data_IF_508151620709
#
_entry.id   IF_508151620709
#
_cell.length_a   1.000
_cell.length_b   1.000
_cell.length_c   1.000
_cell.angle_alpha   90.00
_cell.angle_beta   90.00
_cell.angle_gamma   90.00
#
_symmetry.space_group_name_H-M   'P 1'
#
loop_
_entity.id
_entity.type
_entity.pdbx_description
1 polymer ?
#
# COMPACT_ATOMS: atom_id res chain seq x y z
N UNK A 1 -6.01 9.10 25.50
CA UNK A 1 -5.22 8.58 24.31
C UNK A 1 -6.26 8.56 23.15
N UNK A 2 -6.16 8.90 22.11
CA UNK A 2 -6.70 9.16 20.75
C UNK A 2 -6.07 7.22 20.06
N UNK A 3 -7.05 6.67 19.74
CA UNK A 3 -6.59 5.77 18.95
C UNK A 3 -6.36 5.90 17.38
N UNK A 4 -5.41 5.87 17.37
CA UNK A 4 -4.80 6.39 15.41
C UNK A 4 -4.97 5.27 14.38
N UNK A 5 -4.96 4.23 15.03
CA UNK A 5 -5.55 2.52 14.19
C UNK A 5 -6.44 2.05 14.68
N UNK A 6 -7.88 2.09 13.54
CA UNK A 6 -8.90 1.08 13.44
C UNK A 6 -8.51 0.43 12.72
N UNK A 7 -8.95 -0.70 13.18
CA UNK A 7 -8.87 -2.19 12.63
C UNK A 7 -9.89 -3.17 12.84
N UNK A 8 -10.61 -3.98 11.84
CA UNK A 8 -11.13 -5.28 11.65
C UNK A 8 -10.12 -5.93 11.23
N UNK A 9 -9.53 -7.19 11.89
CA UNK A 9 -8.60 -8.41 11.78
C UNK A 9 -9.08 -9.63 12.37
N UNK A 10 -9.12 -10.30 10.81
CA UNK A 10 -9.07 -11.56 11.34
C UNK A 10 -8.33 -12.76 12.15
N UNK A 11 -7.72 -13.81 12.13
CA UNK A 11 -6.69 -14.39 12.50
C UNK A 11 -5.81 -14.25 10.78
N UNK A 12 -4.77 -13.63 10.77
CA UNK A 12 -4.36 -13.84 10.04
C UNK A 12 -3.25 -14.33 9.92
N UNK A 13 -2.64 -14.13 8.79
CA UNK A 13 -0.92 -14.29 8.27
C UNK A 13 0.00 -13.70 9.16
N UNK A 14 1.10 -14.27 10.10
CA UNK A 14 1.81 -13.76 10.87
C UNK A 14 2.56 -12.65 10.35
N UNK A 15 3.15 -13.10 9.41
CA UNK A 15 4.52 -12.12 8.74
C UNK A 15 3.79 -10.70 8.40
N UNK A 16 1.90 -10.84 7.52
CA UNK A 16 1.66 -10.12 6.90
C UNK A 16 1.08 -9.24 7.99
N UNK A 17 0.65 -9.60 9.56
CA UNK A 17 0.08 -8.69 10.42
C UNK A 17 1.15 -8.25 10.76
N UNK A 18 2.80 -8.35 11.28
CA UNK A 18 3.61 -7.96 11.76
C UNK A 18 4.32 -6.68 10.64
N UNK A 19 4.09 -7.02 9.61
CA UNK A 19 4.83 -5.94 8.70
C UNK A 19 3.69 -4.22 8.58
N UNK A 20 2.21 -4.63 8.47
CA UNK A 20 1.24 -4.44 9.04
C UNK A 20 1.02 -3.34 10.02
N UNK A 21 1.61 -3.64 11.03
CA UNK A 21 1.38 -3.40 12.75
C UNK A 21 2.70 -2.37 12.27
N UNK A 22 3.71 -3.02 12.26
CA UNK A 22 5.27 -1.75 12.00
C UNK A 22 4.58 -0.72 11.50
N UNK A 23 3.79 -0.99 10.04
CA UNK A 23 3.79 0.61 9.36
C UNK A 23 2.95 1.16 10.16
N UNK A 24 1.73 0.56 10.75
CA UNK A 24 0.65 1.56 11.24
C UNK A 24 1.63 2.20 12.48
N UNK A 25 2.38 1.75 13.51
CA UNK A 25 3.27 2.45 14.31
C UNK A 25 3.81 3.44 14.02
N UNK A 26 4.87 3.43 12.73
CA UNK A 26 5.20 4.16 12.25
C UNK A 26 4.54 5.17 11.80
N UNK A 27 3.20 5.45 10.87
CA UNK A 27 2.51 6.32 10.81
C UNK A 27 2.00 7.15 11.74
N UNK A 28 1.56 6.53 12.88
CA UNK A 28 1.16 6.94 14.27
C UNK A 28 2.23 8.01 14.73
N UNK A 29 3.15 7.50 14.96
CA UNK A 29 4.10 8.87 15.22
C UNK A 29 4.57 9.58 14.14
N UNK A 30 4.34 9.85 12.79
CA UNK A 30 4.53 10.71 12.37
C UNK A 30 2.80 11.80 11.65
N UNK A 31 2.33 11.18 12.79
CA UNK A 31 0.86 11.75 12.63
C UNK A 31 -0.46 11.84 11.51
N UNK A 32 0.16 10.84 11.31
CA UNK A 32 -0.55 9.80 9.80
C UNK A 32 -1.79 9.11 10.42
N UNK A 33 -2.86 9.13 10.30
CA UNK A 33 -3.87 8.10 11.01
C UNK A 33 -4.47 7.02 9.64
N UNK A 34 -4.14 5.95 10.43
CA UNK A 34 -4.41 4.43 10.01
C UNK A 34 -5.50 3.57 10.17
N UNK A 35 -6.20 3.08 8.79
CA UNK A 35 -7.28 2.34 9.11
C UNK A 35 -7.01 0.96 8.79
N UNK A 36 -6.87 -0.23 9.20
CA UNK A 36 -6.13 -1.33 8.57
C UNK A 36 -7.93 -2.21 8.59
N UNK A 37 -8.38 -2.37 7.43
CA UNK A 37 -9.39 -3.43 7.41
C UNK A 37 -9.09 -4.76 6.88
N UNK A 38 -9.05 -5.76 7.61
CA UNK A 38 -8.15 -7.12 7.16
C UNK A 38 -9.44 -8.07 7.48
N UNK A 39 -9.86 -8.73 6.40
CA UNK A 39 -11.30 -9.65 6.17
C UNK A 39 -10.88 -11.33 5.79
N UNK A 40 -9.28 -11.58 5.69
CA UNK A 40 -8.85 -12.48 4.96
C UNK A 40 -7.63 -12.86 6.07
N UNK A 41 -7.14 -14.19 6.12
CA UNK A 41 -6.36 -14.72 6.56
C UNK A 41 -5.23 -15.22 5.29
N UNK A 42 -5.33 -15.04 3.95
CA UNK A 42 -4.72 -15.20 3.08
C UNK A 42 -3.85 -16.39 2.59
N UNK A 43 -4.73 -17.63 3.04
CA UNK A 43 -4.63 -18.80 3.66
C UNK A 43 -3.87 -19.90 2.74
N UNK A 44 -4.23 -19.48 0.75
CA UNK A 44 -3.59 -19.66 0.39
C UNK A 44 -3.08 -19.31 -1.18
N UNK A 45 -2.21 -18.29 -0.58
CA UNK A 45 -1.91 -17.01 -1.49
C UNK A 45 -0.69 -17.52 -2.41
N UNK A 46 -0.47 -17.41 -3.17
CA UNK A 46 0.69 -17.83 -4.19
C UNK A 46 2.08 -16.94 -3.94
N UNK A 47 1.58 -15.69 -4.11
CA UNK A 47 2.86 -15.21 -3.45
C UNK A 47 3.74 -15.35 -2.19
N UNK A 48 4.89 -15.38 -2.43
CA UNK A 48 5.51 -15.85 -1.03
C UNK A 48 5.64 -14.80 -0.04
N UNK A 49 5.27 -15.06 1.51
CA UNK A 49 4.56 -13.95 2.47
C UNK A 49 5.83 -13.17 2.38
N UNK A 50 7.34 -13.55 2.25
CA UNK A 50 8.29 -12.14 2.42
C UNK A 50 8.30 -11.05 1.03
N UNK A 51 7.91 -11.80 -0.42
CA UNK A 51 7.83 -11.20 -1.45
C UNK A 51 6.17 -9.96 -1.12
N UNK A 52 5.46 -10.52 -0.68
CA UNK A 52 4.47 -9.92 -0.41
C UNK A 52 4.58 -9.28 0.76
N UNK A 53 4.95 -9.34 1.64
CA UNK A 53 5.43 -8.52 2.52
C UNK A 53 5.95 -7.09 2.06
N UNK A 54 6.78 -7.06 1.00
CA UNK A 54 7.76 -6.08 0.36
C UNK A 54 6.81 -5.30 -0.21
N UNK A 55 6.12 -6.12 -1.23
CA UNK A 55 4.66 -5.20 -2.17
C UNK A 55 3.87 -4.68 -0.81
N UNK A 56 4.03 -4.79 -0.07
CA UNK A 56 2.71 -3.72 1.03
C UNK A 56 3.71 -2.92 1.63
N UNK A 57 4.49 -2.85 2.14
CA UNK A 57 5.80 -2.20 2.70
C UNK A 57 6.15 -1.38 1.90
N UNK A 58 6.57 -1.00 0.17
CA UNK A 58 6.90 -0.17 -0.44
C UNK A 58 5.75 0.49 -1.06
N UNK A 59 4.67 0.09 -0.78
CA UNK A 59 3.71 0.61 -1.29
C UNK A 59 2.90 1.54 0.05
N UNK A 60 3.21 0.75 1.07
CA UNK A 60 3.18 1.91 2.31
C UNK A 60 3.85 3.10 2.37
N UNK A 61 5.23 2.74 1.79
CA UNK A 61 6.21 3.43 2.43
C UNK A 61 6.09 4.82 1.63
N UNK A 62 5.86 4.65 0.27
CA UNK A 62 5.33 5.30 -1.05
C UNK A 62 4.14 6.30 -0.58
N UNK A 63 2.86 6.11 -0.13
CA UNK A 63 1.70 6.54 0.48
C UNK A 63 2.37 7.55 1.49
N UNK A 64 2.92 6.92 2.73
CA UNK A 64 3.91 7.98 3.85
C UNK A 64 4.80 9.04 3.34
N UNK A 65 5.74 8.88 1.82
CA UNK A 65 6.25 9.88 1.68
C UNK A 65 4.97 10.93 1.01
N UNK A 66 4.47 10.78 -0.17
CA UNK A 66 3.47 11.38 -0.44
C UNK A 66 3.13 12.40 0.30
N UNK A 67 2.46 11.85 1.31
CA UNK A 67 1.72 12.54 2.68
C UNK A 67 2.62 13.64 3.21
N UNK A 68 3.64 13.06 3.33
CA UNK A 68 4.44 14.17 4.28
C UNK A 68 5.24 15.31 3.56
N UNK A 69 4.74 15.29 2.02
CA UNK A 69 5.12 15.99 0.98
C UNK A 69 4.58 17.32 1.12
N UNK A 70 3.24 17.29 1.71
CA UNK A 70 2.24 18.21 1.59
C UNK A 70 2.12 18.78 3.12
N UNK A 71 2.82 19.90 3.18
CA UNK A 71 2.94 20.28 4.30
C UNK A 71 1.78 21.14 4.38
N UNK A 72 0.85 21.41 3.58
CA UNK A 72 -0.24 21.90 3.89
C UNK A 72 -1.70 20.92 4.78
N UNK A 73 -1.15 19.75 4.45
CA UNK A 73 -2.37 18.81 4.42
C UNK A 73 -2.71 18.52 5.88
N UNK A 74 -3.95 18.81 6.38
CA UNK A 74 -4.22 18.51 8.04
C UNK A 74 -4.23 17.74 8.73
N UNK A 75 -5.11 16.36 7.54
CA UNK A 75 -5.31 15.34 8.44
C UNK A 75 -4.74 14.29 6.90
N UNK A 76 -3.79 13.70 7.75
CA UNK A 76 -2.78 12.96 6.81
C UNK A 76 -3.79 11.25 7.43
N UNK A 77 -4.02 10.39 5.87
CA UNK A 77 -4.58 9.42 6.44
C UNK A 77 -4.21 8.41 5.55
N UNK A 78 -4.16 7.17 5.91
CA UNK A 78 -3.58 6.09 5.12
C UNK A 78 -4.91 4.51 5.06
N UNK A 79 -5.50 4.14 4.42
CA UNK A 79 -6.51 3.11 4.43
C UNK A 79 -5.80 1.95 3.95
N UNK A 80 -5.97 0.74 4.76
CA UNK A 80 -5.80 -0.52 4.30
C UNK A 80 -6.46 -1.60 4.06
N UNK A 81 -6.55 -2.29 2.65
CA UNK A 81 -7.53 -3.54 2.83
C UNK A 81 -7.58 -4.44 2.33
N UNK A 82 -7.31 -6.03 3.07
CA UNK A 82 -7.14 -6.77 2.24
C UNK A 82 -8.25 -8.11 2.49
N UNK A 83 -9.51 -8.53 1.56
CA UNK A 83 -9.74 -8.73 1.57
C UNK A 83 -10.05 -10.30 0.06
N UNK A 84 -11.23 -10.94 0.14
CA UNK A 84 -10.85 -12.22 -0.41
C UNK A 84 -12.14 -12.63 -1.14
N UNK A 85 -12.70 -12.78 -2.49
CA UNK A 85 -13.84 -13.33 -2.85
C UNK A 85 -13.63 -15.38 -3.10
N UNK A 86 -14.24 -16.18 -3.80
CA UNK A 86 -13.88 -17.29 -4.33
C UNK A 86 -12.61 -17.54 -5.07
N UNK A 87 -12.74 -16.24 -6.10
CA UNK A 87 -11.31 -16.72 -6.63
C UNK A 87 -10.17 -15.75 -6.45
N UNK A 88 -10.29 -14.62 -6.08
CA UNK A 88 -9.05 -13.66 -6.00
C UNK A 88 -8.73 -13.26 -4.29
N UNK A 89 -7.66 -12.98 -4.31
CA UNK A 89 -7.10 -11.96 -2.80
C UNK A 89 -7.10 -10.35 -3.96
N UNK A 90 -7.40 -9.03 -2.87
CA UNK A 90 -7.14 -8.29 -2.73
C UNK A 90 -6.33 -7.66 -1.96
N UNK A 91 -5.78 -6.36 -2.39
CA UNK A 91 -5.63 -5.60 -1.57
C UNK A 91 -5.61 -4.12 -2.01
N UNK A 92 -6.00 -3.16 -0.99
CA UNK A 92 -6.18 -1.97 -1.50
C UNK A 92 -5.66 -0.75 -0.29
N UNK A 93 -4.72 0.18 -0.82
CA UNK A 93 -3.65 1.34 -0.26
C UNK A 93 -4.08 2.78 -0.74
N UNK A 94 -4.99 3.24 0.37
CA UNK A 94 -5.37 4.62 0.51
C UNK A 94 -4.61 5.51 0.83
N UNK A 95 -4.48 6.87 -0.03
CA UNK A 95 -4.00 7.93 1.07
C UNK A 95 -4.56 9.24 0.30
N UNK A 96 -4.62 10.00 1.44
CA UNK A 96 -4.79 11.27 0.83
C UNK A 96 -4.52 12.47 0.92
N UNK A 97 -3.29 12.27 0.38
CA UNK A 97 -2.49 13.21 -0.77
C UNK A 97 -2.75 13.79 -1.58
N UNK A 98 -1.42 14.33 -2.23
CA UNK A 98 -1.36 14.94 -3.49
C UNK A 98 -1.79 13.94 -4.57
N UNK A 99 -2.43 14.52 -5.42
CA UNK A 99 -3.06 13.82 -6.73
C UNK A 99 -1.98 13.42 -7.58
N UNK A 100 -2.07 12.06 -8.12
CA UNK A 100 -1.25 11.62 -9.33
C UNK A 100 -1.89 11.95 -10.95
N UNK A 101 -1.01 13.00 -11.57
CA UNK A 101 -2.15 13.01 -13.02
C UNK A 101 -2.05 11.92 -13.58
N UNK A 102 -2.95 11.26 -14.35
CA UNK A 102 -3.23 10.45 -15.42
C UNK A 102 -2.11 10.42 -15.83
N UNK A 103 -1.59 10.80 -16.39
CA UNK A 103 -0.60 11.03 -17.84
C UNK A 103 1.04 10.70 -16.86
N UNK A 104 1.11 10.48 -15.41
CA UNK A 104 2.03 9.47 -14.77
C UNK A 104 1.74 8.44 -14.55
N UNK A 105 0.20 7.55 -14.27
CA UNK A 105 0.01 6.48 -13.87
C UNK A 105 0.78 5.01 -14.32
N UNK A 106 0.99 5.37 -15.47
CA UNK A 106 2.00 4.13 -16.39
C UNK A 106 3.19 4.43 -15.63
N UNK A 107 4.22 5.56 -15.71
CA UNK A 107 5.48 5.60 -15.52
C UNK A 107 5.75 5.05 -14.19
N UNK A 108 4.95 5.79 -13.46
CA UNK A 108 5.62 5.11 -12.21
C UNK A 108 5.87 4.11 -11.64
N UNK A 109 5.51 3.03 -12.55
CA UNK A 109 5.47 2.02 -12.15
C UNK A 109 6.48 1.52 -12.74
N UNK A 110 7.38 2.14 -13.26
CA UNK A 110 8.95 1.97 -14.61
C UNK A 110 10.00 2.45 -13.77
N UNK A 111 10.71 1.16 -13.89
CA UNK A 111 12.24 1.62 -13.05
C UNK A 111 12.89 2.89 -13.17
N UNK A 112 13.13 3.44 -12.19
CA UNK A 112 13.66 4.88 -11.99
C UNK A 112 13.25 5.75 -11.80
N UNK A 113 11.84 5.66 -12.49
CA UNK A 113 10.79 6.62 -11.72
C UNK A 113 10.54 7.31 -10.27
N UNK A 114 10.99 8.57 -10.04
CA UNK A 114 10.86 8.88 -8.71
C UNK A 114 10.90 10.22 -8.66
N UNK A 115 9.69 10.59 -7.68
CA UNK A 115 10.00 12.63 -6.67
C UNK A 115 10.97 12.31 -5.83
N UNK A 116 10.94 10.91 -5.24
CA UNK A 116 12.30 11.24 -4.03
C UNK A 116 13.81 11.14 -4.33
N UNK A 117 14.17 12.33 -4.93
CA UNK A 117 15.12 12.62 -5.19
C UNK A 117 16.48 12.87 -4.52
N UNK A 118 16.18 12.57 -3.30
CA UNK A 118 17.15 12.61 -2.44
C UNK A 118 17.86 10.65 -2.24
N UNK A 119 16.77 9.93 -2.30
CA UNK A 119 16.94 8.99 -2.20
C UNK A 119 16.91 8.02 -3.19
N UNK A 120 16.87 8.63 -4.50
CA UNK A 120 17.70 7.82 -5.88
C UNK A 120 17.10 6.87 -6.32
N UNK A 121 16.17 6.20 -5.21
CA UNK A 121 15.38 5.15 -5.55
C UNK A 121 14.71 4.71 -6.77
N UNK A 122 13.24 5.24 -6.47
CA UNK A 122 12.54 5.09 -7.89
C UNK A 122 11.89 3.11 -8.33
N UNK A 123 12.83 2.66 -7.31
CA UNK A 123 12.35 1.09 -7.67
C UNK A 123 11.03 0.16 -7.14
N UNK A 124 10.63 0.69 -6.13
CA UNK A 124 9.58 0.42 -5.24
C UNK A 124 8.25 -0.34 -5.97
N UNK A 125 8.05 0.66 -6.84
CA UNK A 125 6.73 0.20 -7.17
C UNK A 125 7.02 -0.44 -8.55
N UNK A 126 8.32 -0.27 -9.23
CA UNK A 126 8.66 -1.01 -10.39
C UNK A 126 8.93 -2.78 -9.49
N UNK A 127 9.42 -2.82 -8.70
CA UNK A 127 9.53 -3.94 -7.76
C UNK A 127 8.10 -4.68 -7.51
N UNK A 128 7.75 -3.99 -7.11
CA UNK A 128 5.87 -4.73 -6.76
C UNK A 128 5.74 -5.06 -8.19
N UNK A 129 5.63 -4.39 -8.88
CA UNK A 129 4.76 -4.62 -10.25
C UNK A 129 5.29 -6.19 -11.06
N UNK A 130 6.59 -6.21 -10.83
CA UNK A 130 7.44 -7.25 -11.29
C UNK A 130 6.71 -8.50 -10.89
N UNK A 131 7.25 -8.81 -9.32
CA UNK A 131 6.63 -9.53 -8.36
C UNK A 131 5.20 -9.74 -8.55
N UNK A 132 3.91 -8.74 -8.62
CA UNK A 132 2.62 -9.67 -9.41
C UNK A 132 2.70 -9.82 -10.28
N UNK A 133 2.97 -9.64 -11.43
CA UNK A 133 3.09 -10.24 -12.85
C UNK A 133 3.85 -11.12 -13.38
N UNK A 134 5.13 -11.47 -11.96
CA UNK A 134 5.83 -12.79 -11.36
C UNK A 134 4.60 -14.11 -11.46
N UNK A 135 3.36 -13.70 -10.73
CA UNK A 135 2.15 -14.43 -10.07
C UNK A 135 1.11 -13.98 -10.58
N UNK A 136 1.21 -13.53 -11.91
CA UNK A 136 0.03 -13.70 -13.28
C UNK A 136 -0.90 -12.76 -12.00
N UNK A 137 -0.91 -11.32 -11.08
CA UNK A 137 -1.39 -10.45 -10.42
C UNK A 137 -1.13 -9.23 -11.01
N UNK A 138 -2.24 -8.18 -10.85
CA UNK A 138 -2.32 -7.02 -11.40
C UNK A 138 -2.27 -6.48 -10.00
N UNK A 139 -1.07 -5.01 -10.42
CA UNK A 139 -1.08 -3.97 -9.75
C UNK A 139 -1.34 -2.61 -10.60
N UNK A 140 -3.07 -1.82 -10.17
CA UNK A 140 -2.95 -0.42 -10.33
C UNK A 140 -3.57 0.72 -10.11
N UNK A 141 -3.22 1.80 -10.41
CA UNK A 141 -3.12 2.92 -9.51
C UNK A 141 -4.45 4.23 -9.89
N UNK A 142 -5.37 4.68 -8.89
CA UNK A 142 -6.38 5.64 -9.24
C UNK A 142 -5.82 6.60 -8.58
N UNK A 143 -6.05 7.79 -8.92
CA UNK A 143 -5.72 8.76 -7.97
C UNK A 143 -6.62 9.86 -8.46
N UNK A 144 -6.92 10.83 -7.77
CA UNK A 144 -7.98 12.14 -8.02
C UNK A 144 -7.31 12.97 -6.79
N UNK A 145 -8.00 14.10 -6.67
CA UNK A 145 -7.94 15.09 -5.92
C UNK A 145 -8.17 14.63 -4.17
N UNK A 146 -8.83 13.63 -3.96
CA UNK A 146 -9.41 13.31 -2.50
C UNK A 146 -8.83 12.24 -2.66
N UNK A 147 -8.29 11.49 -3.13
CA UNK A 147 -7.33 10.02 -2.92
C UNK A 147 -6.91 9.40 -3.78
N UNK A 148 -5.81 8.64 -3.54
CA UNK A 148 -5.01 7.74 -4.46
C UNK A 148 -4.64 6.61 -3.97
N UNK A 149 -4.87 5.73 -4.42
CA UNK A 149 -5.42 4.09 -4.16
C UNK A 149 -4.65 3.05 -5.49
N UNK A 150 -3.97 2.23 -4.37
CA UNK A 150 -2.93 1.18 -5.37
C UNK A 150 -4.02 -0.21 -5.06
N UNK A 151 -4.15 -0.83 -6.06
CA UNK A 151 -5.07 -1.94 -5.82
C UNK A 151 -4.65 -2.95 -6.67
N UNK A 152 -4.44 -4.00 -5.88
CA UNK A 152 -3.90 -5.30 -6.16
C UNK A 152 -4.92 -6.70 -6.13
N UNK A 153 -4.50 -6.92 -7.06
CA UNK A 153 -5.75 -8.62 -7.67
C UNK A 153 -4.67 -9.53 -7.52
N UNK A 154 -4.80 -10.53 -7.16
CA UNK A 154 -3.90 -11.96 -6.80
C UNK A 154 -4.77 -13.42 -7.03
N UNK A 155 -4.94 -14.19 -8.38
CA UNK A 155 -5.53 -15.31 -8.30
C UNK A 155 -5.50 -16.27 -7.31
N UNK A 156 -6.35 -16.77 -6.45
CA UNK A 156 -6.33 -17.40 -6.15
C UNK A 156 -6.25 -19.34 -6.10
#
# INVERSE_FOLDING_TARGET
DIQKVSRVLKPAHPAVNAILQAKADMCEKRGISVTLHITTALSDLCIPSWEFCRILGNIIDNAIYALEKDQALPDRQISITLREDLHHYFFEIVNNGPAIPTTLWKSIFEPGFTTKKQDGQGMGLAICRDIMEEYHSTLTVFSNTERTAFTGVIPR
#
